data_IF_366119081217
#
_entry.id   IF_366119081217
#
_cell.length_a   1.000
_cell.length_b   1.000
_cell.length_c   1.000
_cell.angle_alpha   90.00
_cell.angle_beta   90.00
_cell.angle_gamma   90.00
#
_symmetry.space_group_name_H-M   'P 1'
#
loop_
_entity.id
_entity.type
_entity.pdbx_description
1 polymer ?
#
# COMPACT_ATOMS: atom_id res chain seq x y z
N UNK A 1 -5.96 -12.73 15.06
CA UNK A 1 -5.27 -12.63 13.42
C UNK A 1 -6.24 -11.31 13.10
N UNK A 2 -7.01 -10.80 13.14
CA UNK A 2 -7.81 -9.60 12.61
C UNK A 2 -6.61 -8.22 12.87
N UNK A 3 -6.31 -8.20 13.82
CA UNK A 3 -5.12 -6.96 14.54
C UNK A 3 -4.01 -6.70 13.60
N UNK A 4 -3.22 -8.06 13.96
CA UNK A 4 -2.13 -8.46 12.80
C UNK A 4 -2.64 -8.36 11.10
N UNK A 5 -3.66 -8.66 10.71
CA UNK A 5 -4.07 -8.38 9.47
C UNK A 5 -4.59 -6.92 8.93
N UNK A 6 -4.76 -6.60 9.66
CA UNK A 6 -5.34 -4.75 10.26
C UNK A 6 -4.23 -3.66 9.34
N UNK A 7 -2.74 -4.46 10.79
CA UNK A 7 -1.65 -3.91 10.36
C UNK A 7 -1.09 -4.01 8.98
N UNK A 8 -0.99 -5.24 8.67
CA UNK A 8 -0.35 -5.52 7.46
C UNK A 8 -1.16 -5.14 6.37
N UNK A 9 -2.51 -4.47 6.18
CA UNK A 9 -3.35 -4.07 5.07
C UNK A 9 -3.21 -2.32 5.38
N UNK A 10 -2.61 -1.65 6.22
CA UNK A 10 -2.73 -0.39 7.01
C UNK A 10 -1.05 -0.17 6.42
N UNK A 11 0.10 -1.08 6.20
CA UNK A 11 1.27 -1.03 5.86
C UNK A 11 1.53 -1.12 4.33
N UNK A 12 0.97 -1.76 3.80
CA UNK A 12 0.14 -1.81 2.34
C UNK A 12 -0.55 -0.74 1.72
N UNK A 13 -1.66 0.01 2.69
CA UNK A 13 -1.97 1.16 1.90
C UNK A 13 -0.96 2.31 2.24
N UNK A 14 0.03 2.50 3.30
CA UNK A 14 1.07 3.38 3.12
C UNK A 14 2.01 3.02 2.01
N UNK A 15 2.16 1.98 1.82
CA UNK A 15 3.32 1.80 0.65
C UNK A 15 2.82 2.24 -0.76
N UNK A 16 1.05 2.32 -0.93
CA UNK A 16 0.32 2.58 -2.07
C UNK A 16 0.40 3.75 -2.33
N UNK A 17 0.15 4.59 -1.26
CA UNK A 17 0.18 6.25 -1.41
C UNK A 17 1.52 6.56 -1.44
N UNK A 18 2.45 5.87 -0.81
CA UNK A 18 3.86 6.52 -0.66
C UNK A 18 4.20 6.76 -2.11
N UNK A 19 4.18 5.28 -2.74
CA UNK A 19 4.23 5.24 -4.65
C UNK A 19 3.46 6.30 -5.50
N UNK A 20 1.93 6.32 -4.97
CA UNK A 20 1.19 7.36 -6.03
C UNK A 20 1.20 9.00 -5.75
N UNK A 21 2.24 9.15 -4.48
CA UNK A 21 2.49 10.64 -4.58
C UNK A 21 3.93 10.64 -4.27
N UNK A 22 5.05 9.91 -4.64
CA UNK A 22 6.26 10.05 -4.49
C UNK A 22 6.45 11.20 -5.81
N UNK A 23 7.42 12.33 -5.48
CA UNK A 23 7.91 13.13 -6.26
C UNK A 23 9.04 13.05 -6.83
N UNK A 24 9.61 13.38 -7.98
CA UNK A 24 10.92 13.08 -8.61
C UNK A 24 12.22 13.71 -7.35
N UNK A 25 11.68 14.64 -6.78
CA UNK A 25 12.62 15.18 -5.67
C UNK A 25 12.50 14.15 -4.22
N UNK A 26 11.53 13.32 -4.19
CA UNK A 26 11.66 12.08 -3.37
C UNK A 26 12.31 11.21 -3.41
N UNK A 27 12.32 10.85 -4.83
CA UNK A 27 12.85 9.54 -5.22
C UNK A 27 14.32 10.24 -5.28
N UNK A 28 14.43 10.80 -6.34
CA UNK A 28 15.99 11.71 -5.79
C UNK A 28 16.61 11.59 -4.53
N UNK A 29 16.09 11.68 -3.84
CA UNK A 29 16.87 11.59 -2.09
C UNK A 29 16.91 9.98 -1.62
N UNK A 30 16.71 9.14 -2.49
CA UNK A 30 16.39 7.53 -2.17
C UNK A 30 17.47 6.64 -2.64
N UNK A 31 18.27 5.67 -1.38
CA UNK A 31 19.49 5.00 -2.47
C UNK A 31 19.12 4.28 -3.48
N UNK A 32 19.83 4.13 -4.42
CA UNK A 32 20.03 4.12 -6.18
C UNK A 32 19.06 2.66 -6.11
N UNK A 33 19.59 1.79 -5.07
CA UNK A 33 18.64 0.65 -5.42
C UNK A 33 17.02 0.71 -5.13
N UNK A 34 16.69 1.80 -4.37
CA UNK A 34 15.26 1.91 -3.90
C UNK A 34 14.62 3.30 -5.13
N UNK A 35 15.56 3.60 -5.46
CA UNK A 35 14.90 4.53 -7.21
C UNK A 35 14.67 3.81 -8.23
N UNK A 36 15.25 2.57 -8.24
CA UNK A 36 15.46 1.51 -9.44
C UNK A 36 13.66 0.95 -9.51
N UNK A 37 13.44 0.53 -8.12
CA UNK A 37 11.55 0.11 -7.87
C UNK A 37 10.66 1.25 -8.26
N UNK A 38 11.08 2.28 -8.44
CA UNK A 38 10.46 3.36 -8.84
C UNK A 38 10.39 3.61 -10.39
N UNK A 39 11.21 3.40 -10.70
CA UNK A 39 11.66 2.98 -12.23
C UNK A 39 10.70 2.42 -13.05
N UNK A 40 10.31 1.16 -12.14
CA UNK A 40 9.55 -0.03 -12.73
C UNK A 40 8.25 0.57 -12.73
N UNK A 41 7.48 0.79 -14.17
CA UNK A 41 6.20 0.90 -14.58
C UNK A 41 5.73 -0.24 -14.12
N UNK A 42 4.35 -0.56 -13.83
CA UNK A 42 3.68 -1.56 -13.25
C UNK A 42 2.33 -0.94 -14.19
N UNK A 43 2.07 -2.11 -15.04
CA UNK A 43 0.59 -1.96 -15.72
C UNK A 43 -0.39 -1.66 -14.43
N UNK A 44 -1.64 -1.13 -15.08
CA UNK A 44 -2.40 -0.15 -14.21
C UNK A 44 -3.71 -1.41 -13.79
N UNK A 45 -3.73 -2.53 -14.26
CA UNK A 45 -4.83 -3.46 -13.75
C UNK A 45 -3.40 -4.34 -12.41
N UNK A 46 -2.48 -4.07 -12.31
CA UNK A 46 -1.39 -4.73 -11.35
C UNK A 46 -1.63 -3.83 -9.94
N UNK A 47 -1.97 -2.17 -10.51
CA UNK A 47 -1.66 -1.32 -9.13
C UNK A 47 -3.14 -0.97 -8.76
N UNK A 48 -4.23 -1.22 -9.35
CA UNK A 48 -5.38 -1.50 -9.34
C UNK A 48 -6.02 -2.48 -8.67
N UNK A 49 -5.30 -4.08 -8.42
CA UNK A 49 -5.29 -5.16 -7.82
C UNK A 49 -5.09 -4.78 -6.62
N UNK A 50 -3.87 -4.04 -6.37
CA UNK A 50 -2.78 -4.38 -5.12
C UNK A 50 -3.58 -3.11 -4.49
N UNK A 51 -3.82 -2.22 -5.15
CA UNK A 51 -5.20 -1.32 -4.19
C UNK A 51 -6.38 -1.92 -3.52
N UNK A 52 -6.86 -2.21 -4.35
CA UNK A 52 -8.08 -3.11 -4.01
C UNK A 52 -7.80 -4.02 -2.98
N UNK A 53 -6.69 -4.69 -3.18
CA UNK A 53 -6.47 -6.33 -2.15
C UNK A 53 -6.54 -5.16 -0.62
N UNK A 54 -5.55 -4.01 -0.51
CA UNK A 54 -5.14 -3.50 0.59
C UNK A 54 -6.26 -2.50 1.13
N UNK A 55 -7.20 -1.60 0.51
CA UNK A 55 -8.01 -1.18 0.83
C UNK A 55 -9.38 -2.01 1.14
N UNK A 56 -9.85 -2.85 0.69
CA UNK A 56 -10.79 -4.03 1.08
C UNK A 56 -10.39 -4.56 2.43
N UNK A 57 -8.72 -4.96 2.37
CA UNK A 57 -8.50 -5.98 3.48
C UNK A 57 -8.83 -4.96 5.10
N UNK A 58 -8.36 -3.84 4.37
CA UNK A 58 -8.28 -2.87 5.75
C UNK A 58 -9.35 -2.70 6.15
N UNK A 59 -10.30 -2.46 5.24
CA UNK A 59 -12.03 -2.22 5.53
C UNK A 59 -12.99 -3.90 6.44
N UNK A 60 -11.88 -4.38 5.89
CA UNK A 60 -13.24 -5.81 5.87
C UNK A 60 -12.48 -6.09 7.49
N UNK A 61 -11.20 -6.20 8.03
CA UNK A 61 -10.64 -5.92 9.06
C UNK A 61 -11.07 -5.18 10.06
N UNK A 62 -11.72 -3.56 9.84
CA UNK A 62 -12.39 -2.44 10.56
C UNK A 62 -13.98 -3.40 10.32
N UNK A 63 -14.42 -3.66 9.50
CA UNK A 63 -15.88 -4.07 10.21
C UNK A 63 -16.45 -5.49 10.69
N UNK A 64 -15.33 -6.41 10.66
CA UNK A 64 -15.03 -7.71 11.32
C UNK A 64 -14.94 -7.23 13.07
N UNK A 65 -13.76 -6.14 13.35
CA UNK A 65 -13.61 -5.56 14.45
C UNK A 65 -14.88 -4.71 15.64
N UNK A 66 -15.50 -4.09 14.44
CA UNK A 66 -16.55 -3.31 15.05
C UNK A 66 -17.40 -4.58 15.17
N UNK A 67 -18.08 -5.45 14.71
CA UNK A 67 -19.02 -6.20 15.07
C UNK A 67 -18.78 -7.12 15.32
N UNK A 68 -17.26 -7.26 16.76
CA UNK A 68 -16.91 -8.08 17.42
C UNK A 68 -16.43 -7.47 18.88
N UNK A 69 -17.65 -5.96 18.97
CA UNK A 69 -17.89 -5.14 19.96
C UNK A 69 -19.32 -5.49 20.14
#
# INVERSE_FOLDING_TARGET
MSVLALLWNGAGVMAYIGRAYATDEIIAALPEEQQAEFLIEHPAWYTAAFALAVFCGALGCIAILIRKK
#
